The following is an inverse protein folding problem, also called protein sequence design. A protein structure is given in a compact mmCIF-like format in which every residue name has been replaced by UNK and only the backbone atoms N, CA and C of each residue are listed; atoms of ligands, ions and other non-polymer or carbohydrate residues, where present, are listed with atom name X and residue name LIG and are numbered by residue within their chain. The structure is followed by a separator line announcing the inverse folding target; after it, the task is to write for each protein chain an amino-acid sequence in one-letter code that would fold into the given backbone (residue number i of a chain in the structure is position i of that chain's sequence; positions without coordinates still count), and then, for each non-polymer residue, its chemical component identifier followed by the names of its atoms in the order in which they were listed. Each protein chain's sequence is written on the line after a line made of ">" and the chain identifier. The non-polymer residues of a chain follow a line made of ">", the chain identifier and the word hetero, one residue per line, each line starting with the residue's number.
data_IF_838981605316
#
_entry.id   IF_838981605316
#
_cell.length_a   1.000
_cell.length_b   1.000
_cell.length_c   1.000
_cell.angle_alpha   90.00
_cell.angle_beta   90.00
_cell.angle_gamma   90.00
#
_symmetry.space_group_name_H-M   'P 1'
#
loop_
_entity.id
_entity.type
_entity.pdbx_description
1 polymer ?
#
# COMPACT_ATOMS: atom_id res chain seq x y z
N UNK A 1 3.17 21.59 50.61
CA UNK A 1 1.77 21.93 49.65
C UNK A 1 2.03 22.44 48.32
N UNK A 2 3.08 22.76 47.97
CA UNK A 2 3.73 23.36 46.68
C UNK A 2 3.86 21.96 46.12
N UNK A 3 4.33 21.20 45.99
CA UNK A 3 4.93 19.80 45.42
C UNK A 3 3.69 18.59 44.70
N UNK A 4 2.59 18.88 45.47
CA UNK A 4 1.72 18.39 45.62
C UNK A 4 0.58 19.23 44.09
N UNK A 5 0.96 20.42 43.87
CA UNK A 5 0.56 21.18 42.64
C UNK A 5 1.03 21.23 41.14
N UNK A 6 2.54 20.92 41.74
CA UNK A 6 3.81 21.11 40.70
C UNK A 6 3.41 19.50 39.94
N UNK A 7 3.08 18.40 40.72
CA UNK A 7 3.04 17.03 40.28
C UNK A 7 1.41 16.76 39.55
N UNK A 8 0.49 17.45 40.18
CA UNK A 8 -0.76 17.46 39.37
C UNK A 8 -0.84 18.05 38.01
N UNK A 9 -0.22 19.24 37.59
CA UNK A 9 -0.22 20.22 36.70
C UNK A 9 0.91 19.55 35.66
N UNK A 10 1.44 18.60 35.98
CA UNK A 10 2.35 17.79 34.66
C UNK A 10 1.85 16.81 34.30
N UNK A 11 0.79 15.87 35.33
CA UNK A 11 -0.10 15.00 35.21
C UNK A 11 -1.37 15.03 33.80
N UNK A 12 -1.77 16.41 34.57
CA UNK A 12 -2.85 17.07 32.85
C UNK A 12 -2.45 17.56 31.94
N UNK A 13 -1.33 18.04 31.53
CA UNK A 13 -0.73 18.54 30.98
C UNK A 13 -0.37 17.69 29.57
N UNK A 14 0.42 16.69 30.47
CA UNK A 14 0.86 15.06 29.73
C UNK A 14 -0.58 14.32 29.29
N UNK A 15 -1.27 14.31 29.91
CA UNK A 15 -2.49 13.65 29.80
C UNK A 15 -3.39 14.33 28.16
N UNK A 16 -4.04 16.13 28.23
CA UNK A 16 -4.20 16.74 27.15
C UNK A 16 -2.66 16.55 26.28
N UNK A 17 -1.54 16.32 26.20
CA UNK A 17 -0.88 15.97 25.47
C UNK A 17 -1.23 15.07 24.45
N UNK A 18 -1.24 13.64 25.22
CA UNK A 18 -1.69 12.05 24.56
C UNK A 18 -3.05 12.70 24.23
N UNK A 19 -3.90 12.75 24.42
CA UNK A 19 -5.47 12.98 24.22
C UNK A 19 -4.93 13.35 22.74
N UNK A 20 -4.55 14.77 22.32
CA UNK A 20 -4.32 15.43 21.38
C UNK A 20 -3.47 14.51 20.10
N UNK A 21 -2.50 14.19 20.80
CA UNK A 21 -2.28 13.50 20.14
C UNK A 21 -2.77 12.01 19.39
N UNK A 22 -3.31 11.15 20.34
CA UNK A 22 -4.38 10.23 20.07
C UNK A 22 -5.31 11.31 18.51
N UNK A 23 -5.75 11.85 18.44
CA UNK A 23 -7.14 12.55 18.12
C UNK A 23 -6.37 12.92 16.89
N UNK A 24 -5.46 13.73 16.72
CA UNK A 24 -4.63 14.21 15.54
C UNK A 24 -4.38 12.36 14.64
N UNK A 25 -3.83 11.82 15.38
CA UNK A 25 -3.66 10.19 15.17
C UNK A 25 -5.08 9.65 14.29
N UNK A 26 -5.91 9.70 15.40
CA UNK A 26 -7.54 9.13 14.53
C UNK A 26 -7.57 9.64 13.33
N UNK A 27 -7.48 10.81 13.11
CA UNK A 27 -7.68 12.19 11.85
C UNK A 27 -6.91 11.34 10.69
N UNK A 28 -6.14 11.34 11.07
CA UNK A 28 -4.78 11.19 9.84
C UNK A 28 -4.81 9.71 9.42
N UNK A 29 -5.27 8.81 10.43
CA UNK A 29 -5.77 7.69 10.20
C UNK A 29 -6.59 7.49 8.74
N UNK A 30 -7.80 8.59 9.43
CA UNK A 30 -8.74 8.17 8.28
C UNK A 30 -7.96 9.10 6.84
N UNK A 31 -7.79 9.77 6.88
CA UNK A 31 -7.78 10.67 5.81
C UNK A 31 -7.03 9.56 5.09
N UNK A 32 -5.76 9.06 5.37
CA UNK A 32 -4.78 8.19 4.84
C UNK A 32 -5.64 6.71 4.49
N UNK A 33 -6.74 6.56 5.29
CA UNK A 33 -7.42 5.09 4.92
C UNK A 33 -8.04 5.50 3.72
N UNK A 34 -8.81 7.04 3.34
CA UNK A 34 -9.53 7.41 2.21
C UNK A 34 -8.10 7.70 1.15
N UNK A 35 -7.53 8.67 1.32
CA UNK A 35 -6.32 8.46 0.12
C UNK A 35 -5.69 6.37 -0.51
N UNK A 36 -6.02 5.94 0.57
CA UNK A 36 -5.17 4.77 0.31
C UNK A 36 -6.24 3.62 -0.56
N UNK A 37 -7.40 4.38 -0.40
CA UNK A 37 -8.63 3.95 -1.17
C UNK A 37 -8.69 4.02 -2.49
N UNK A 38 -8.76 5.62 -2.40
CA UNK A 38 -8.79 6.17 -3.91
C UNK A 38 -6.99 5.69 -4.56
N UNK A 39 -6.12 5.87 -3.81
CA UNK A 39 -5.06 5.55 -4.92
C UNK A 39 -4.77 3.89 -4.75
N UNK A 40 -5.65 2.95 -4.72
CA UNK A 40 -5.85 1.22 -4.55
C UNK A 40 -6.79 1.62 -5.98
N UNK A 41 -7.53 2.12 -5.91
CA UNK A 41 -8.69 2.49 -7.38
C UNK A 41 -7.92 2.99 -8.75
N UNK A 42 -6.94 4.10 -8.26
CA UNK A 42 -5.91 4.39 -9.61
C UNK A 42 -5.00 3.29 -9.96
N UNK A 43 -4.51 2.29 -8.74
CA UNK A 43 -4.14 1.34 -8.90
C UNK A 43 -5.17 0.57 -10.06
N UNK A 44 -6.12 -0.29 -9.48
CA UNK A 44 -7.01 -1.03 -10.32
C UNK A 44 -6.91 -0.44 -11.34
N UNK A 45 -7.49 0.53 -12.11
CA UNK A 45 -8.04 1.33 -13.43
C UNK A 45 -6.11 1.02 -13.93
N UNK A 46 -4.96 1.65 -13.44
CA UNK A 46 -3.93 1.57 -13.98
C UNK A 46 -3.50 -0.20 -14.85
N UNK A 47 -4.22 -1.07 -14.02
CA UNK A 47 -3.79 -2.70 -13.64
C UNK A 47 -4.54 -3.16 -15.01
N UNK A 48 -6.11 -2.66 -15.17
CA UNK A 48 -6.74 -2.96 -16.11
C UNK A 48 -6.42 -2.67 -17.49
N UNK A 49 -6.19 -1.14 -17.32
CA UNK A 49 -5.64 -1.08 -18.80
C UNK A 49 -4.29 -1.50 -19.63
N UNK A 50 -3.51 -2.37 -18.27
CA UNK A 50 -2.40 -3.06 -18.55
C UNK A 50 -2.51 -4.31 -18.83
N UNK A 51 -3.40 -4.72 -18.65
CA UNK A 51 -3.93 -5.77 -18.52
C UNK A 51 -4.67 -6.28 -20.16
N UNK A 52 -5.18 -5.11 -20.98
CA UNK A 52 -5.80 -5.36 -22.00
C UNK A 52 -4.61 -4.62 -23.31
N UNK A 53 -3.70 -4.18 -22.70
CA UNK A 53 -2.21 -3.92 -23.00
C UNK A 53 -0.94 -4.65 -23.17
N UNK A 54 -1.20 -6.15 -22.24
CA UNK A 54 -0.15 -6.97 -22.37
C UNK A 54 0.61 -7.63 -23.52
N UNK A 55 1.69 -7.01 -23.84
CA UNK A 55 2.62 -6.82 -25.40
C UNK A 55 4.07 -7.53 -24.81
N UNK A 56 3.95 -7.99 -24.22
CA UNK A 56 5.56 -8.65 -23.50
C UNK A 56 6.07 -9.68 -24.79
N UNK A 57 7.08 -9.32 -25.07
CA UNK A 57 7.38 -11.02 -26.26
C UNK A 57 7.63 -12.04 -25.62
N UNK A 58 8.08 -12.23 -24.21
CA UNK A 58 8.25 -13.02 -23.29
C UNK A 58 6.68 -13.98 -22.84
N UNK A 59 6.51 -15.20 -22.97
CA UNK A 59 5.39 -15.60 -22.56
C UNK A 59 4.85 -15.54 -21.00
N UNK A 60 6.53 -16.19 -20.66
CA UNK A 60 6.11 -16.27 -19.15
C UNK A 60 6.05 -15.07 -18.23
N UNK A 61 6.67 -13.94 -18.85
CA UNK A 61 6.88 -12.54 -18.48
C UNK A 61 5.11 -12.15 -18.82
N UNK A 62 4.19 -12.36 -19.82
CA UNK A 62 2.96 -12.13 -20.35
C UNK A 62 1.78 -12.85 -18.83
N UNK A 63 3.04 -13.86 -18.62
CA UNK A 63 1.82 -14.84 -17.79
C UNK A 63 2.02 -14.46 -16.28
N UNK A 64 2.84 -14.35 -15.86
CA UNK A 64 3.55 -13.62 -14.81
C UNK A 64 2.72 -12.26 -14.37
N UNK A 65 2.07 -11.64 -15.30
CA UNK A 65 2.12 -9.71 -15.65
C UNK A 65 0.50 -10.02 -15.01
N UNK A 66 -0.36 -10.83 -15.85
CA UNK A 66 -0.99 -11.05 -16.29
C UNK A 66 -1.89 -11.58 -14.55
N UNK A 67 -1.16 -12.65 -14.32
CA UNK A 67 -1.75 -13.65 -12.92
C UNK A 67 -1.39 -12.28 -11.83
N UNK A 68 -0.81 -11.49 -11.76
CA UNK A 68 0.11 -10.76 -10.83
C UNK A 68 -1.41 -9.90 -10.85
N UNK A 69 -1.79 -9.20 -12.20
CA UNK A 69 -3.09 -7.92 -12.40
C UNK A 69 -4.51 -8.77 -11.79
N UNK A 70 -4.75 -10.50 -11.89
CA UNK A 70 -5.42 -10.75 -11.33
C UNK A 70 -5.65 -10.99 -10.12
N UNK A 71 -4.62 -10.98 -9.31
CA UNK A 71 -4.39 -10.81 -7.88
C UNK A 71 -4.93 -9.79 -7.22
N UNK A 72 -4.46 -8.79 -7.82
CA UNK A 72 -4.69 -7.89 -7.26
C UNK A 72 -6.13 -7.32 -8.11
N UNK A 73 -6.51 -7.60 -8.91
CA UNK A 73 -8.33 -7.76 -9.12
C UNK A 73 -9.13 -8.27 -8.01
N UNK A 74 -8.49 -9.86 -7.44
CA UNK A 74 -9.34 -10.44 -6.20
C UNK A 74 -8.96 -9.60 -5.07
N UNK A 75 -7.38 -9.52 -4.43
CA UNK A 75 -7.45 -8.57 -3.60
C UNK A 75 -8.38 -7.23 -3.43
N UNK A 76 -8.33 -6.44 -4.70
CA UNK A 76 -9.20 -5.16 -4.27
C UNK A 76 -10.57 -5.33 -4.33
N UNK A 77 -11.42 -5.95 -4.71
CA UNK A 77 -12.39 -7.16 -5.26
C UNK A 77 -13.10 -7.55 -3.68
N UNK A 78 -12.08 -8.57 -2.59
CA UNK A 78 -12.33 -9.07 -1.52
C UNK A 78 -12.14 -8.11 -0.47
N UNK A 79 -11.14 -6.59 -0.46
CA UNK A 79 -11.41 -5.31 0.17
C UNK A 79 -12.79 -5.10 -0.04
N UNK A 80 -13.24 -4.82 -0.77
CA UNK A 80 -14.22 -3.87 -1.05
C UNK A 80 -15.59 -4.52 -0.44
N UNK A 81 -15.49 -6.04 -0.74
CA UNK A 81 -16.63 -6.80 -0.28
C UNK A 81 -16.67 -6.60 1.79
N UNK A 82 -15.06 -6.82 2.38
CA UNK A 82 -14.99 -6.66 3.12
C UNK A 82 -15.19 -5.57 4.07
N UNK A 83 -14.96 -4.10 3.38
CA UNK A 83 -15.58 -2.86 3.53
C UNK A 83 -17.38 -2.94 3.61
N UNK A 84 -17.55 -3.46 2.39
CA UNK A 84 -19.33 -3.18 2.21
C UNK A 84 -19.97 -4.20 3.43
N UNK A 85 -19.93 -5.29 3.50
CA UNK A 85 -20.26 -6.25 4.87
C UNK A 85 -20.27 -5.03 5.82
N UNK A 86 -18.65 -4.58 6.48
CA UNK A 86 -18.17 -4.49 7.63
C UNK A 86 -19.25 -2.82 8.14
N UNK A 87 -18.78 -2.14 6.91
CA UNK A 87 -19.81 -0.79 6.77
C UNK A 87 -21.11 -0.09 6.56
N UNK A 88 -21.62 -1.03 5.77
CA UNK A 88 -22.76 -0.79 4.82
C UNK A 88 -23.65 -1.96 5.66
N UNK A 89 -23.97 -3.21 5.32
CA UNK A 89 -24.41 -4.13 6.33
C UNK A 89 -24.06 -4.33 7.84
N UNK A 90 -23.31 -3.54 8.48
CA UNK A 90 -22.90 -3.91 10.10
C UNK A 90 -22.63 -5.20 10.52
N UNK A 91 -22.23 -6.41 9.19
CA UNK A 91 -21.85 -7.25 9.57
C UNK A 91 -20.83 -7.29 10.69
N UNK A 92 -20.57 -8.21 11.54
CA UNK A 92 -19.29 -8.20 13.00
C UNK A 92 -18.17 -8.72 12.46
N UNK A 93 -17.20 -8.09 12.83
CA UNK A 93 -15.51 -8.11 11.86
C UNK A 93 -15.24 -9.46 12.18
N UNK A 94 -15.73 -10.35 13.45
CA UNK A 94 -15.56 -11.58 14.20
C UNK A 94 -16.40 -12.73 13.59
N UNK A 95 -17.34 -12.70 12.35
CA UNK A 95 -17.82 -13.66 11.82
C UNK A 95 -16.63 -14.76 10.87
N UNK A 96 -16.89 -15.66 10.85
CA UNK A 96 -16.18 -16.64 9.91
C UNK A 96 -16.19 -16.52 8.81
N UNK A 97 -17.28 -16.18 7.83
CA UNK A 97 -17.22 -15.34 6.69
C UNK A 97 -16.27 -13.95 6.73
N UNK A 98 -16.05 -13.42 7.36
CA UNK A 98 -15.65 -12.06 7.49
C UNK A 98 -13.67 -12.30 7.46
N UNK A 99 -13.34 -13.43 8.74
CA UNK A 99 -12.15 -13.94 8.65
C UNK A 99 -12.12 -14.75 7.37
N UNK A 100 -12.85 -15.29 6.98
CA UNK A 100 -12.47 -15.98 5.27
C UNK A 100 -11.70 -14.69 4.54
N UNK A 101 -12.82 -13.93 4.27
CA UNK A 101 -12.66 -12.83 3.19
C UNK A 101 -11.38 -12.00 3.87
N UNK A 102 -10.96 -11.81 4.67
CA UNK A 102 -9.86 -11.00 5.38
C UNK A 102 -8.52 -12.01 4.83
N UNK A 103 -8.77 -12.98 5.09
CA UNK A 103 -7.52 -14.01 4.44
C UNK A 103 -7.56 -14.03 3.40
N UNK A 104 -8.37 -14.53 2.51
CA UNK A 104 -8.08 -14.46 0.98
C UNK A 104 -7.89 -13.02 0.67
N UNK A 105 -8.11 -11.96 1.17
CA UNK A 105 -7.89 -10.78 0.72
C UNK A 105 -5.95 -10.74 0.54
N UNK A 106 -5.80 -10.93 2.18
CA UNK A 106 -3.94 -11.35 2.62
C UNK A 106 -3.62 -12.19 1.93
N UNK A 107 -4.34 -13.64 1.82
CA UNK A 107 -3.51 -14.30 0.78
C UNK A 107 -3.54 -13.85 -0.87
N UNK A 108 -4.39 -13.17 -1.60
CA UNK A 108 -4.02 -12.31 -2.74
C UNK A 108 -2.93 -11.47 -2.74
N UNK A 109 -2.95 -10.33 -1.63
CA UNK A 109 -1.93 -9.54 -1.78
C UNK A 109 -0.65 -10.19 -1.46
N UNK A 110 -0.16 -11.04 -0.57
CA UNK A 110 0.56 -12.10 -0.41
C UNK A 110 1.32 -12.62 -1.95
N UNK A 111 0.34 -13.64 -2.48
CA UNK A 111 0.85 -13.86 -3.97
C UNK A 111 1.04 -13.09 -5.04
N UNK A 112 0.35 -11.37 -4.71
CA UNK A 112 0.79 -10.54 -5.49
C UNK A 112 2.16 -10.11 -5.75
N UNK A 113 2.42 -9.78 -4.54
CA UNK A 113 4.09 -9.55 -3.48
C UNK A 113 5.08 -10.97 -4.32
N UNK A 114 4.72 -12.26 -4.32
CA UNK A 114 5.17 -13.51 -4.59
C UNK A 114 5.49 -13.02 -5.70
N UNK A 115 4.46 -13.10 -6.79
CA UNK A 115 4.78 -13.03 -8.22
C UNK A 115 5.78 -11.54 -8.72
N UNK A 116 5.77 -10.54 -8.02
CA UNK A 116 6.56 -9.94 -8.11
C UNK A 116 7.72 -9.81 -8.34
N UNK A 117 8.47 -10.52 -7.34
CA UNK A 117 9.74 -11.26 -7.47
C UNK A 117 10.29 -11.72 -8.87
N UNK A 118 9.91 -13.16 -9.62
CA UNK A 118 10.47 -13.64 -10.68
C UNK A 118 9.97 -12.35 -11.87
N UNK A 119 8.86 -11.95 -11.59
CA UNK A 119 8.49 -10.70 -12.78
C UNK A 119 9.49 -9.57 -12.80
N UNK A 120 10.23 -9.53 -11.67
CA UNK A 120 11.09 -7.83 -11.58
C UNK A 120 12.21 -8.70 -12.25
N UNK A 121 13.09 -9.82 -11.66
CA UNK A 121 14.05 -10.33 -12.18
C UNK A 121 14.07 -10.52 -13.53
N UNK A 122 13.02 -11.03 -14.42
CA UNK A 122 13.02 -11.71 -15.87
C UNK A 122 13.21 -10.20 -16.45
N UNK A 123 12.01 -9.17 -16.18
CA UNK A 123 12.08 -7.67 -16.82
C UNK A 123 13.50 -6.73 -16.23
N UNK A 124 14.21 -7.22 -15.85
CA UNK A 124 15.88 -6.66 -15.22
C UNK A 124 15.70 -4.93 -14.75
N UNK A 125 14.64 -5.04 -13.82
CA UNK A 125 14.10 -4.22 -13.33
C UNK A 125 13.55 -3.97 -11.83
N UNK A 126 14.02 -4.81 -11.15
CA UNK A 126 14.64 -4.71 -9.45
C UNK A 126 15.45 -3.72 -9.58
N UNK A 127 14.79 -2.57 -8.73
CA UNK A 127 15.54 -1.53 -7.97
C UNK A 127 15.48 -1.86 -6.66
N UNK A 128 17.21 -1.58 -5.94
CA UNK A 128 16.83 -2.02 -4.33
C UNK A 128 15.79 -1.52 -3.76
N UNK A 129 15.03 -0.19 -4.18
CA UNK A 129 14.22 -0.04 -3.07
C UNK A 129 12.79 -0.79 -3.46
N UNK A 130 12.68 -1.23 -4.72
CA UNK A 130 11.42 -2.12 -5.07
C UNK A 130 11.19 -3.46 -4.15
N UNK A 131 12.57 -3.59 -4.00
CA UNK A 131 12.70 -5.03 -3.46
C UNK A 131 12.77 -5.10 -2.36
N UNK A 132 13.40 -3.76 -1.54
CA UNK A 132 13.61 -3.71 -0.27
C UNK A 132 11.54 -3.14 0.27
N UNK A 133 11.24 -2.71 -0.42
CA UNK A 133 9.43 -2.26 0.03
C UNK A 133 8.96 -4.22 -0.29
N UNK A 134 8.93 -4.61 -1.12
CA UNK A 134 8.75 -6.01 -1.32
C UNK A 134 8.75 -7.04 -0.01
N UNK A 135 9.92 -6.88 0.51
CA UNK A 135 10.40 -7.20 1.54
C UNK A 135 9.90 -6.96 2.91
N UNK A 136 9.30 -5.67 3.21
CA UNK A 136 8.80 -5.49 4.30
C UNK A 136 7.65 -5.92 4.07
N UNK A 137 6.53 -5.75 3.03
CA UNK A 137 5.41 -6.22 2.61
C UNK A 137 5.29 -8.00 3.07
N UNK A 138 6.20 -8.61 2.57
CA UNK A 138 6.06 -9.63 3.33
C UNK A 138 5.58 -10.62 3.95
N UNK A 139 6.37 -10.22 5.32
CA UNK A 139 6.02 -10.31 6.40
C UNK A 139 4.65 -9.57 6.84
N UNK A 140 4.08 -8.76 6.32
CA UNK A 140 3.32 -8.59 7.01
C UNK A 140 2.21 -8.97 6.31
N UNK A 141 2.08 -9.23 4.99
CA UNK A 141 1.06 -9.75 4.13
C UNK A 141 0.77 -11.44 4.36
N UNK A 142 2.23 -12.02 4.98
CA UNK A 142 2.05 -13.31 5.50
C UNK A 142 1.38 -13.53 7.13
N UNK A 143 2.17 -12.70 7.78
CA UNK A 143 0.78 -12.75 9.11
C UNK A 143 -0.33 -12.64 9.25
N UNK A 144 -0.80 -11.25 7.87
CA UNK A 144 -2.40 -10.73 7.51
C UNK A 144 -2.92 -12.22 6.83
N UNK A 145 -2.23 -13.41 6.47
CA UNK A 145 -2.82 -15.29 6.13
C UNK A 145 -2.83 -15.68 6.79
N UNK A 146 -2.20 -15.80 8.12
CA UNK A 146 -1.79 -17.05 8.64
C UNK A 146 -3.15 -16.75 9.77
N UNK A 147 -3.74 -15.18 10.31
CA UNK A 147 -4.18 -14.71 11.00
C UNK A 147 -3.97 -14.98 12.55
N UNK A 148 -2.61 -15.04 12.46
CA UNK A 148 -1.58 -15.03 13.91
C UNK A 148 -1.64 -13.24 14.08
N UNK A 149 -1.97 -12.77 15.61
CA UNK A 149 -2.12 -11.68 16.32
C UNK A 149 -0.68 -11.55 16.29
N UNK A 150 -0.09 -10.53 15.75
CA UNK A 150 1.19 -10.07 16.53
C UNK A 150 0.81 -8.33 16.55
N UNK A 151 1.45 -7.54 17.62
CA UNK A 151 1.61 -6.34 17.93
C UNK A 151 1.27 -5.41 16.98
N UNK A 152 -0.17 -4.27 17.09
CA UNK A 152 -0.69 -4.00 15.74
C UNK A 152 0.60 -2.73 15.58
N UNK A 153 1.06 -2.59 16.78
CA UNK A 153 2.40 -1.27 16.63
C UNK A 153 3.56 -1.49 15.86
N UNK A 154 4.37 -2.64 15.70
CA UNK A 154 5.43 -3.23 14.65
C UNK A 154 4.85 -3.02 13.42
N UNK A 155 3.74 -3.93 13.09
CA UNK A 155 3.25 -4.22 11.66
C UNK A 155 2.40 -2.29 11.15
N UNK A 156 2.17 -1.75 11.88
CA UNK A 156 1.83 -0.10 11.76
C UNK A 156 3.00 0.44 11.40
N UNK A 157 4.24 0.03 12.13
CA UNK A 157 5.66 0.81 11.65
C UNK A 157 5.84 0.11 10.12
N UNK A 158 5.86 -0.76 10.18
CA UNK A 158 6.17 -2.04 8.88
C UNK A 158 5.65 -1.14 7.66
N UNK A 159 4.50 -1.00 7.98
CA UNK A 159 3.31 -0.59 6.51
C UNK A 159 3.32 1.30 6.60
N UNK A 160 3.85 2.21 7.42
CA UNK A 160 4.72 3.05 7.10
C UNK A 160 5.79 3.22 6.68
N UNK A 161 6.96 2.23 7.08
CA UNK A 161 7.86 2.40 6.28
C UNK A 161 7.95 1.92 4.99
N UNK A 162 7.00 0.69 4.33
CA UNK A 162 7.41 0.83 3.43
C UNK A 162 5.73 1.25 2.29
N UNK A 163 4.82 2.47 2.94
CA UNK A 163 4.24 3.27 2.52
C UNK A 163 5.60 4.49 2.13
N UNK A 164 6.37 4.69 2.89
CA UNK A 164 7.28 5.69 2.49
C UNK A 164 8.09 5.44 1.49
N UNK A 165 8.60 4.32 1.44
CA UNK A 165 9.24 3.64 0.46
C UNK A 165 8.44 3.87 -1.03
N UNK A 166 7.32 3.26 -1.41
CA UNK A 166 6.51 3.49 -1.89
C UNK A 166 6.33 4.81 -2.53
N UNK A 167 5.89 5.92 -2.27
CA UNK A 167 5.78 6.88 -2.17
C UNK A 167 7.11 7.28 -2.48
N UNK A 168 8.28 7.22 -2.54
CA UNK A 168 9.52 7.50 -2.76
C UNK A 168 9.52 7.33 -3.91
N UNK A 169 9.55 5.78 -4.21
CA UNK A 169 9.57 4.93 -5.38
C UNK A 169 8.86 5.98 -6.73
N UNK A 170 7.77 5.99 -6.41
CA UNK A 170 6.69 6.63 -7.42
C UNK A 170 7.06 8.36 -8.06
N UNK A 171 7.73 8.75 -7.11
CA UNK A 171 8.11 10.63 -6.72
C UNK A 171 9.37 10.11 -8.27
N UNK A 172 10.57 8.74 -7.91
CA UNK A 172 11.23 8.94 -8.48
C UNK A 172 11.07 8.71 -9.76
N UNK A 173 10.23 7.66 -10.10
CA UNK A 173 9.89 7.07 -11.12
C UNK A 173 9.27 8.46 -12.22
N UNK A 174 8.19 9.09 -11.50
CA UNK A 174 7.55 10.22 -11.78
C UNK A 174 9.00 11.42 -12.62
N UNK A 175 9.59 11.93 -11.15
CA UNK A 175 10.56 12.58 -12.06
C UNK A 175 11.77 12.36 -12.87
N UNK A 176 11.85 11.18 -13.34
CA UNK A 176 12.27 10.27 -14.40
C UNK A 176 11.75 10.08 -16.05
N UNK A 177 10.79 9.86 -15.49
CA UNK A 177 9.45 10.55 -17.19
C UNK A 177 9.20 11.91 -17.39
N UNK A 178 9.35 12.54 -16.15
CA UNK A 178 9.23 13.72 -16.42
C UNK A 178 10.48 14.63 -17.55
N UNK A 179 11.75 14.34 -16.92
CA UNK A 179 12.70 14.51 -16.95
C UNK A 179 13.31 14.27 -18.72
N UNK A 180 12.96 12.88 -19.18
CA UNK A 180 12.86 12.54 -19.82
C UNK A 180 11.57 12.61 -20.77
N UNK A 181 10.67 13.27 -20.55
CA UNK A 181 9.61 14.05 -21.60
C UNK A 181 10.16 15.82 -21.90
N UNK A 182 11.12 16.48 -20.80
CA UNK A 182 11.34 17.63 -20.62
C UNK A 182 12.58 18.05 -21.75
N UNK A 183 13.19 16.97 -21.83
CA UNK A 183 14.34 16.69 -22.19
C UNK A 183 14.34 16.21 -23.84
N UNK A 184 12.98 15.54 -23.93
CA UNK A 184 12.56 15.11 -25.62
C UNK A 184 12.26 16.32 -25.90
N UNK A 185 11.43 17.41 -25.81
CA UNK A 185 10.80 18.50 -25.76
C UNK A 185 11.86 19.69 -25.91
N UNK A 186 13.07 19.08 -25.52
CA UNK A 186 13.86 20.72 -25.64
C UNK A 186 14.67 20.03 -26.79
N UNK A 187 15.16 19.05 -27.15
CA UNK A 187 15.49 18.47 -28.15
C UNK A 187 14.95 18.25 -29.46
N UNK A 188 13.26 18.84 -29.52
CA UNK A 188 12.34 19.48 -30.49
C UNK A 188 12.14 20.50 -30.63
N UNK A 189 13.01 21.11 -30.56
CA UNK A 189 12.77 23.26 -30.61
C UNK A 189 13.43 22.61 -32.13
N UNK A 190 12.53 23.29 -33.14
CA UNK A 190 13.53 23.70 -34.56
C UNK A 190 14.54 24.65 -34.41
N UNK A 191 15.66 24.05 -35.06
CA UNK A 191 16.58 24.98 -35.30
C UNK A 191 15.86 26.51 -36.43
N UNK A 192 15.46 27.75 -35.57
CA UNK A 192 14.71 28.85 -36.30
C UNK A 192 16.17 28.96 -37.02
N UNK A 193 16.41 28.75 -38.28
CA UNK A 193 17.28 29.31 -39.22
C UNK A 193 16.68 30.40 -40.32
#
# INVERSE_FOLDING_TARGET
>A
MTVEKEKQETDSSTFDWKRRTIASLDRAELVFGDARRFFRFLQFLEMADMYRHVREPMRAVRVLRRLRILCFFFFYLTENCVVFYTRVLGVSPREPLMKRLRRSCNGFWLLSILLAFPLDHMLQRGSMLSTAKKLLDLPVASVGFSGSRVSDGLFGVVGLASAQIGLCTCWTDTMAKFQQQHLKRLGATPDVA
#
